data_IF_359636287667
#
_entry.id   IF_359636287667
#
_cell.length_a   1.000
_cell.length_b   1.000
_cell.length_c   1.000
_cell.angle_alpha   90.00
_cell.angle_beta   90.00
_cell.angle_gamma   90.00
#
_symmetry.space_group_name_H-M   'P 1'
#
loop_
_entity.id
_entity.type
_entity.pdbx_description
1 polymer ?
#
# COMPACT_ATOMS: atom_id res chain seq x y z
N UNK A 1 -3.67 6.95 30.72
CA UNK A 1 -4.81 6.21 30.09
C UNK A 1 -6.17 6.86 29.20
N UNK A 2 -6.12 6.79 27.78
CA UNK A 2 -6.99 7.90 27.33
C UNK A 2 -8.50 6.73 26.84
N UNK A 3 -9.55 7.32 26.71
CA UNK A 3 -10.73 6.29 26.06
C UNK A 3 -11.33 7.68 24.65
N UNK A 4 -11.52 6.60 24.24
CA UNK A 4 -12.38 7.56 22.98
C UNK A 4 -13.98 7.05 22.99
N UNK A 5 -14.80 8.33 23.67
CA UNK A 5 -15.85 7.58 23.79
C UNK A 5 -17.04 7.93 22.31
N UNK A 6 -18.40 7.72 22.71
CA UNK A 6 -19.20 7.75 21.55
C UNK A 6 -19.03 7.79 20.34
N UNK A 7 -18.67 6.65 19.91
CA UNK A 7 -17.64 6.49 18.69
C UNK A 7 -18.49 4.89 18.26
N UNK A 8 -18.37 4.56 16.71
CA UNK A 8 -18.66 3.57 15.79
C UNK A 8 -17.69 2.66 15.91
N UNK A 9 -16.92 1.79 16.25
CA UNK A 9 -16.01 0.88 16.11
C UNK A 9 -15.90 0.15 14.83
N UNK A 10 -14.59 0.23 13.87
CA UNK A 10 -15.05 -0.37 12.59
C UNK A 10 -14.43 -1.88 13.13
N UNK A 11 -14.78 -2.55 13.54
CA UNK A 11 -14.07 -3.97 13.40
C UNK A 11 -13.49 -4.96 12.10
N UNK A 12 -12.73 -5.87 12.08
CA UNK A 12 -12.30 -6.66 10.80
C UNK A 12 -13.92 -7.40 10.04
N UNK A 13 -14.83 -7.11 10.55
CA UNK A 13 -15.91 -7.52 9.49
C UNK A 13 -17.18 -7.17 10.35
N UNK A 14 -17.34 -6.28 11.21
CA UNK A 14 -18.71 -5.88 11.81
C UNK A 14 -18.39 -4.26 12.42
N UNK A 15 -19.49 -3.55 12.10
CA UNK A 15 -19.55 -2.32 13.86
C UNK A 15 -20.08 -2.61 15.26
N UNK A 16 -19.39 -2.11 15.89
CA UNK A 16 -19.95 -1.75 17.18
C UNK A 16 -20.50 -0.09 17.64
N UNK A 17 -21.70 -0.17 17.49
CA UNK A 17 -22.29 1.37 17.71
C UNK A 17 -22.33 1.75 19.03
N UNK A 18 -22.23 3.14 19.31
CA UNK A 18 -22.40 3.68 20.80
C UNK A 18 -21.11 2.87 21.97
N UNK A 19 -19.73 2.82 21.14
CA UNK A 19 -18.61 2.25 21.51
C UNK A 19 -17.69 3.36 22.23
N UNK A 20 -17.08 2.44 23.30
CA UNK A 20 -15.67 3.01 24.00
C UNK A 20 -14.60 2.28 23.40
N UNK A 21 -13.55 2.83 23.50
CA UNK A 21 -12.18 2.59 23.12
C UNK A 21 -11.27 2.87 24.51
N UNK A 22 -10.14 2.19 24.61
CA UNK A 22 -9.03 2.40 25.76
C UNK A 22 -7.95 2.44 25.36
N UNK A 23 -6.77 3.46 25.56
CA UNK A 23 -5.77 3.00 24.84
C UNK A 23 -4.68 3.51 26.12
N UNK A 24 -3.70 2.74 26.16
CA UNK A 24 -2.95 3.50 27.42
C UNK A 24 -0.99 2.86 26.40
N UNK A 25 -0.19 3.60 26.68
CA UNK A 25 1.31 3.33 26.29
C UNK A 25 1.25 3.04 24.94
N UNK A 26 0.45 3.96 24.01
CA UNK A 26 0.56 3.55 22.70
C UNK A 26 -0.09 2.28 22.32
N UNK A 27 -0.65 1.35 23.12
CA UNK A 27 -1.66 -0.09 22.53
C UNK A 27 -3.25 -0.06 23.45
N UNK A 28 -3.91 -0.66 22.43
CA UNK A 28 -5.45 -0.89 22.64
C UNK A 28 -5.43 -1.39 24.04
N UNK A 29 -6.31 -1.18 25.09
CA UNK A 29 -6.30 -1.72 26.10
C UNK A 29 -7.72 -2.94 26.62
N UNK A 30 -8.52 -2.05 25.49
CA UNK A 30 -10.00 -2.92 25.88
C UNK A 30 -11.10 -1.53 24.72
N UNK A 31 -11.90 -2.26 24.97
CA UNK A 31 -12.98 -1.74 23.80
C UNK A 31 -14.82 -2.04 24.08
N UNK A 32 -15.56 -1.59 23.92
CA UNK A 32 -16.67 -2.73 23.69
C UNK A 32 -18.08 -1.45 23.85
N UNK A 33 -19.29 -1.86 23.96
CA UNK A 33 -20.06 -1.51 24.08
C UNK A 33 -19.91 0.19 25.34
N UNK A 34 -20.50 1.39 25.02
CA UNK A 34 -20.57 2.37 26.39
C UNK A 34 -21.13 1.86 27.60
N UNK A 35 -22.27 1.10 27.41
CA UNK A 35 -23.37 0.49 28.10
C UNK A 35 -23.34 -0.04 28.82
N UNK A 36 -22.33 -1.32 28.53
CA UNK A 36 -21.83 -2.33 29.18
C UNK A 36 -20.38 -2.11 29.95
N UNK A 37 -19.41 -1.05 29.24
CA UNK A 37 -17.87 -0.80 29.34
C UNK A 37 -17.81 0.68 30.11
N UNK A 38 -18.33 0.85 31.02
CA UNK A 38 -17.68 1.84 32.06
C UNK A 38 -16.30 2.47 31.99
N UNK A 39 -16.18 4.27 31.33
CA UNK A 39 -15.00 4.58 31.60
C UNK A 39 -14.83 5.14 33.19
N UNK A 40 -13.32 4.79 33.17
CA UNK A 40 -12.33 4.88 34.72
C UNK A 40 -12.46 6.05 35.01
N UNK A 41 -12.52 6.51 35.70
CA UNK A 41 -12.21 8.33 36.37
C UNK A 41 -10.69 7.99 36.13
N UNK A 42 -10.83 9.69 35.52
CA UNK A 42 -9.63 10.28 35.10
C UNK A 42 -8.97 10.03 34.05
N UNK A 43 -9.47 8.78 33.22
CA UNK A 43 -9.18 8.77 31.69
C UNK A 43 -9.49 10.34 30.66
N UNK A 44 -8.28 10.52 30.33
CA UNK A 44 -8.22 11.61 29.35
C UNK A 44 -9.40 11.20 28.42
N UNK A 45 -9.96 12.25 27.72
CA UNK A 45 -11.36 11.72 27.09
C UNK A 45 -11.36 12.00 25.30
N UNK A 46 -11.44 11.50 24.73
CA UNK A 46 -11.52 11.83 23.28
C UNK A 46 -12.98 11.59 22.72
N UNK A 47 -13.83 12.48 22.22
CA UNK A 47 -14.84 11.92 22.13
C UNK A 47 -15.15 12.13 20.29
N UNK A 48 -15.70 11.25 19.88
CA UNK A 48 -15.82 10.63 18.11
C UNK A 48 -17.34 11.22 17.82
N UNK A 49 -18.38 12.11 18.73
CA UNK A 49 -19.15 12.40 18.16
C UNK A 49 -20.17 12.07 17.29
N UNK A 50 -20.07 10.08 17.76
CA UNK A 50 -20.85 9.63 16.74
C UNK A 50 -20.00 9.08 15.93
N UNK A 51 -18.74 9.37 15.31
CA UNK A 51 -18.24 9.21 13.99
C UNK A 51 -17.82 7.64 14.24
N UNK A 52 -17.32 7.31 12.90
CA UNK A 52 -16.70 5.74 12.98
C UNK A 52 -14.75 5.96 13.92
N UNK A 53 -14.48 4.83 14.27
CA UNK A 53 -13.28 4.81 14.62
C UNK A 53 -12.43 3.44 14.30
N UNK A 54 -11.65 3.49 13.36
CA UNK A 54 -11.25 2.65 12.32
C UNK A 54 -9.58 2.26 12.72
N UNK A 55 -9.32 1.21 12.11
CA UNK A 55 -7.68 1.36 12.47
C UNK A 55 -6.94 1.95 11.38
N UNK A 56 -5.73 2.47 11.74
CA UNK A 56 -5.09 3.53 11.12
C UNK A 56 -4.69 2.67 9.53
N UNK A 57 -4.64 3.66 8.84
CA UNK A 57 -4.41 3.27 7.20
C UNK A 57 -3.06 2.94 6.70
N UNK A 58 -2.81 2.17 6.21
CA UNK A 58 -1.33 1.02 5.64
C UNK A 58 -1.14 1.28 4.44
N UNK A 59 -0.66 1.84 4.14
CA UNK A 59 -0.30 2.03 2.42
C UNK A 59 1.33 1.78 2.09
N UNK A 60 0.94 0.37 1.26
CA UNK A 60 2.53 -0.85 1.10
C UNK A 60 2.82 0.20 -0.04
N UNK A 61 2.68 0.54 -0.69
CA UNK A 61 2.92 1.32 -2.22
C UNK A 61 2.33 2.83 -2.63
N UNK A 62 3.45 3.59 -2.21
CA UNK A 62 3.86 4.44 -1.98
C UNK A 62 4.89 5.47 -2.23
N UNK A 63 4.99 6.03 -2.99
CA UNK A 63 6.49 6.98 -3.79
C UNK A 63 6.40 8.14 -3.02
N UNK A 64 5.15 8.92 -2.65
CA UNK A 64 4.96 9.94 -2.44
C UNK A 64 4.12 11.07 -1.64
N UNK A 65 4.06 12.24 -1.22
CA UNK A 65 3.17 12.83 -0.42
C UNK A 65 2.82 14.47 -0.54
N UNK A 66 1.91 15.23 -1.34
CA UNK A 66 1.50 16.50 -1.45
C UNK A 66 2.61 17.16 -2.35
N UNK A 67 3.51 16.16 -3.18
CA UNK A 67 4.33 16.96 -4.09
C UNK A 67 6.04 16.44 -3.56
N UNK A 68 6.25 15.59 -2.55
CA UNK A 68 7.44 15.21 -1.70
C UNK A 68 7.65 14.03 -2.36
N UNK A 69 8.71 13.70 -2.89
CA UNK A 69 8.94 11.98 -3.02
C UNK A 69 9.87 11.81 -1.43
N UNK A 70 9.43 10.13 -1.23
CA UNK A 70 10.14 9.44 -0.11
C UNK A 70 11.38 9.52 -0.24
N UNK A 71 12.03 9.64 -1.13
CA UNK A 71 13.76 9.03 -1.43
C UNK A 71 14.20 10.73 -0.85
N UNK A 72 13.87 11.88 -1.24
CA UNK A 72 13.87 13.30 -0.80
C UNK A 72 13.87 13.93 -0.23
N UNK A 73 12.15 13.91 0.17
CA UNK A 73 11.53 14.71 1.24
C UNK A 73 10.61 13.65 1.79
N UNK A 74 11.24 12.77 2.16
CA UNK A 74 10.56 11.69 3.58
C UNK A 74 9.74 12.13 4.62
N UNK A 75 10.00 13.34 5.38
CA UNK A 75 9.57 13.76 6.40
C UNK A 75 7.98 13.98 6.22
N UNK A 76 8.21 14.77 4.91
CA UNK A 76 6.89 16.35 4.24
C UNK A 76 5.99 14.80 3.68
N UNK A 77 6.54 13.99 3.10
CA UNK A 77 5.85 13.00 2.65
C UNK A 77 5.06 12.27 3.25
N UNK A 78 5.97 11.98 4.46
CA UNK A 78 5.11 10.88 5.53
C UNK A 78 3.99 11.62 6.29
N UNK A 79 4.57 13.17 6.75
CA UNK A 79 3.55 13.69 7.45
C UNK A 79 2.45 14.14 6.71
N UNK A 80 2.50 14.63 5.36
CA UNK A 80 0.87 14.03 4.52
C UNK A 80 0.03 13.47 4.40
N UNK A 81 0.82 12.05 4.37
CA UNK A 81 -0.19 10.65 4.24
C UNK A 81 -0.72 10.49 5.93
N UNK A 82 -0.26 10.91 7.05
CA UNK A 82 -0.38 11.07 8.15
C UNK A 82 -1.57 11.74 8.79
N UNK A 83 -1.57 12.99 8.20
CA UNK A 83 -3.03 13.83 8.29
C UNK A 83 -3.65 13.21 7.81
N UNK A 84 -3.75 12.58 6.18
CA UNK A 84 -4.68 11.75 5.56
C UNK A 84 -5.13 10.53 6.41
N UNK A 85 -4.45 9.90 7.16
CA UNK A 85 -4.72 8.71 8.19
C UNK A 85 -3.84 7.34 7.94
N UNK A 86 -3.01 7.69 6.94
CA UNK A 86 -1.93 6.62 7.21
C UNK A 86 -0.77 6.47 7.79
N UNK A 87 -0.86 5.90 9.08
CA UNK A 87 -0.49 5.93 10.17
C UNK A 87 1.10 4.62 9.64
N UNK A 88 1.19 4.06 8.58
CA UNK A 88 2.01 2.51 8.28
C UNK A 88 2.35 3.39 6.90
N UNK A 89 3.74 3.43 6.61
CA UNK A 89 4.09 3.79 5.34
C UNK A 89 4.92 2.60 5.00
N UNK A 90 4.82 1.96 3.60
CA UNK A 90 6.29 1.52 2.69
C UNK A 90 6.58 2.69 2.16
N UNK A 91 7.92 3.27 1.99
CA UNK A 91 8.38 4.19 0.73
C UNK A 91 8.77 3.10 0.13
N UNK A 92 8.55 3.67 -1.25
CA UNK A 92 8.45 2.87 -2.51
C UNK A 92 9.91 3.63 -3.28
N UNK A 93 10.87 2.65 -3.52
CA UNK A 93 11.92 3.71 -4.78
C UNK A 93 11.61 2.24 -5.84
N UNK A 94 11.57 3.10 -7.14
CA UNK A 94 11.52 2.70 -8.38
C UNK A 94 12.15 2.63 -9.44
N UNK A 95 12.45 1.97 -10.15
CA UNK A 95 13.26 1.21 -11.27
C UNK A 95 13.86 2.80 -12.17
N UNK A 96 14.32 3.85 -11.85
CA UNK A 96 14.27 4.71 -12.62
C UNK A 96 16.03 5.08 -12.10
N UNK A 97 16.47 4.73 -10.87
CA UNK A 97 18.13 4.69 -9.97
C UNK A 97 18.17 3.85 -10.39
N UNK A 98 19.49 4.33 -10.82
CA UNK A 98 20.89 3.32 -10.87
C UNK A 98 20.98 2.56 -9.15
N UNK A 99 21.97 1.45 -8.97
CA UNK A 99 22.10 0.77 -7.75
C UNK A 99 22.84 2.01 -6.38
N UNK A 100 23.96 3.09 -7.26
CA UNK A 100 24.08 4.00 -5.92
C UNK A 100 22.67 4.57 -5.47
N UNK A 101 22.50 5.57 -6.97
CA UNK A 101 21.38 6.46 -6.44
C UNK A 101 20.45 5.60 -5.17
N UNK A 102 19.79 4.18 -5.21
CA UNK A 102 18.77 3.48 -4.75
C UNK A 102 19.76 3.36 -3.36
N UNK A 103 20.91 3.11 -2.95
CA UNK A 103 21.58 2.88 -1.86
C UNK A 103 21.59 4.21 -0.87
N UNK A 104 22.10 5.57 -1.99
CA UNK A 104 22.06 6.76 -1.37
C UNK A 104 20.77 7.20 -0.69
N UNK A 105 19.79 6.74 -1.66
CA UNK A 105 18.03 7.23 -0.80
C UNK A 105 17.31 6.44 -0.30
N UNK A 106 18.07 4.88 0.07
CA UNK A 106 17.55 4.41 0.77
C UNK A 106 18.11 4.71 2.24
N UNK A 107 19.20 5.66 2.11
CA UNK A 107 20.28 6.11 3.26
C UNK A 107 19.24 7.07 3.94
N UNK A 108 18.62 7.95 2.92
CA UNK A 108 18.23 9.08 3.36
C UNK A 108 16.49 8.99 3.83
N UNK A 109 15.85 7.77 3.11
CA UNK A 109 14.71 7.76 4.25
C UNK A 109 15.09 6.99 5.44
N UNK A 110 16.23 5.81 5.61
CA UNK A 110 16.78 4.75 6.78
C UNK A 110 17.02 6.50 8.16
N UNK A 111 17.45 7.73 7.15
CA UNK A 111 17.66 8.65 8.86
C UNK A 111 16.32 9.67 8.97
N UNK A 112 15.28 9.17 8.20
CA UNK A 112 14.06 9.90 8.87
C UNK A 112 13.05 9.16 9.31
N UNK A 113 13.24 7.72 9.08
CA UNK A 113 12.78 6.91 9.69
C UNK A 113 13.05 6.79 11.63
N UNK A 114 14.37 7.44 11.55
CA UNK A 114 14.61 7.60 13.08
C UNK A 114 14.17 8.78 13.61
N UNK A 115 13.42 9.67 13.07
CA UNK A 115 13.01 10.76 13.94
C UNK A 115 11.49 10.93 13.57
N UNK A 116 10.88 11.50 14.93
CA UNK A 116 9.30 11.21 15.38
C UNK A 116 8.58 11.52 14.23
N UNK A 117 8.72 12.27 13.49
CA UNK A 117 8.04 12.60 11.92
C UNK A 117 8.14 11.96 11.37
N UNK A 118 9.04 11.05 10.75
CA UNK A 118 9.10 9.79 9.86
C UNK A 118 9.44 9.04 10.15
N UNK A 119 7.96 8.89 11.88
CA UNK A 119 8.02 6.93 12.64
C UNK A 119 6.87 6.41 11.74
N UNK A 120 5.99 7.46 10.78
CA UNK A 120 4.94 6.43 10.52
C UNK A 120 5.47 5.31 9.01
N UNK A 121 6.65 6.02 8.71
CA UNK A 121 7.55 5.11 7.64
C UNK A 121 7.98 3.72 8.45
N UNK A 122 7.16 2.78 7.81
CA UNK A 122 8.18 1.44 8.37
C UNK A 122 8.60 0.38 7.48
N UNK A 123 9.14 0.45 6.46
CA UNK A 123 10.22 0.50 5.53
C UNK A 123 10.36 -0.09 4.21
N UNK A 124 10.65 -0.36 3.22
CA UNK A 124 10.71 -0.15 1.83
C UNK A 124 9.51 -1.02 1.35
N UNK A 125 8.99 -0.19 0.14
CA UNK A 125 8.44 -1.11 -0.80
C UNK A 125 9.32 -1.12 -2.02
N UNK A 126 10.22 -1.97 -2.73
CA UNK A 126 11.17 -2.06 -3.72
C UNK A 126 10.47 -2.34 -4.67
N UNK A 127 10.03 -1.13 -5.71
CA UNK A 127 9.84 -1.64 -6.90
C UNK A 127 11.11 -1.35 -8.01
N UNK A 128 11.83 -2.10 -7.80
CA UNK A 128 12.93 -2.00 -8.42
C UNK A 128 13.53 -3.43 -7.99
N UNK A 129 14.78 -4.00 -8.61
CA UNK A 129 15.47 -3.29 -9.82
C UNK A 129 14.70 -4.00 -11.23
N UNK A 130 14.00 -5.31 -11.39
CA UNK A 130 14.33 -6.06 -12.22
C UNK A 130 13.00 -6.33 -12.16
N UNK A 131 12.07 -5.25 -12.84
CA UNK A 131 10.59 -5.44 -13.87
C UNK A 131 11.34 -5.57 -15.05
N UNK A 132 10.47 -5.69 -16.34
CA UNK A 132 10.25 -6.07 -17.14
C UNK A 132 10.44 -4.79 -18.24
N UNK A 133 11.07 -4.40 -18.73
CA UNK A 133 11.67 -3.16 -19.50
C UNK A 133 10.54 -2.04 -20.28
N UNK A 134 9.54 -3.06 -20.67
CA UNK A 134 8.17 -2.87 -21.22
C UNK A 134 7.69 -2.02 -20.81
N UNK A 135 7.28 -2.02 -19.75
CA UNK A 135 6.62 -1.19 -18.71
C UNK A 135 7.57 -0.46 -17.93
N UNK A 136 6.14 0.69 -17.16
CA UNK A 136 6.74 1.66 -16.36
C UNK A 136 6.59 2.98 -16.48
N UNK A 137 6.55 3.97 -16.13
CA UNK A 137 6.79 5.46 -16.25
C UNK A 137 8.12 5.99 -16.64
N UNK A 138 8.42 6.76 -17.43
CA UNK A 138 9.89 6.63 -17.93
C UNK A 138 10.49 6.00 -17.91
N UNK A 139 10.26 4.78 -18.29
CA UNK A 139 11.08 3.35 -19.22
C UNK A 139 11.93 3.62 -19.48
N UNK A 140 12.01 4.61 -20.51
CA UNK A 140 13.22 4.77 -21.14
C UNK A 140 14.57 5.43 -20.63
N UNK A 141 15.13 5.46 -19.26
CA UNK A 141 15.67 5.80 -18.26
C UNK A 141 16.00 4.98 -17.40
N UNK A 142 15.44 3.63 -17.31
CA UNK A 142 15.53 2.51 -16.78
C UNK A 142 16.83 1.84 -16.91
N UNK A 143 17.79 2.04 -15.97
CA UNK A 143 19.20 1.31 -15.68
C UNK A 143 19.04 0.00 -15.90
N UNK A 144 17.92 -0.32 -15.74
CA UNK A 144 17.73 -2.25 -15.25
C UNK A 144 17.27 -2.81 -16.26
N UNK A 145 17.74 -1.97 -17.32
CA UNK A 145 16.65 -3.56 -18.70
C UNK A 145 18.18 -4.06 -18.77
N UNK A 146 19.79 -4.37 -18.85
CA UNK A 146 20.55 -5.40 -19.11
C UNK A 146 20.27 -6.90 -18.22
N UNK A 147 20.84 -7.83 -18.27
CA UNK A 147 21.04 -8.75 -17.19
C UNK A 147 20.92 -8.91 -15.85
N UNK A 148 20.59 -9.65 -15.62
CA UNK A 148 20.73 -9.58 -13.95
C UNK A 148 21.87 -10.34 -13.33
N UNK A 149 22.53 -9.28 -12.56
CA UNK A 149 23.98 -9.76 -12.37
C UNK A 149 24.22 -9.19 -10.16
N UNK A 150 24.63 -10.07 -9.92
CA UNK A 150 24.89 -9.87 -8.92
C UNK A 150 25.05 -8.58 -8.17
N UNK A 151 26.87 -8.25 -8.70
CA UNK A 151 27.52 -7.38 -8.44
C UNK A 151 26.59 -5.79 -8.23
N UNK A 152 25.53 -5.42 -9.14
CA UNK A 152 24.55 -4.78 -9.33
C UNK A 152 23.44 -4.64 -8.32
N UNK A 153 22.86 -5.58 -8.04
CA UNK A 153 22.18 -5.50 -7.24
C UNK A 153 22.18 -5.81 -5.48
N UNK A 154 23.40 -6.31 -5.36
CA UNK A 154 23.77 -7.13 -3.85
C UNK A 154 24.14 -5.72 -3.48
N UNK A 155 24.75 -4.06 -3.68
CA UNK A 155 24.58 -3.15 -2.58
C UNK A 155 23.41 -2.72 -2.20
N UNK A 156 22.22 -2.76 -3.18
CA UNK A 156 20.87 -2.39 -2.64
C UNK A 156 20.06 -3.20 -1.97
N UNK A 157 20.31 -4.41 -1.64
CA UNK A 157 19.79 -5.39 -1.23
C UNK A 157 20.86 -5.19 0.79
N UNK A 158 21.84 -5.04 0.25
CA UNK A 158 22.82 -4.71 1.79
C UNK A 158 22.40 -3.28 2.51
N UNK A 159 21.89 -2.07 1.70
CA UNK A 159 21.63 -0.88 2.15
C UNK A 159 19.86 -1.14 2.34
N UNK A 160 19.12 -1.77 2.15
CA UNK A 160 17.56 -1.62 2.37
C UNK A 160 17.94 -2.76 3.80
N UNK A 161 18.25 -4.13 3.57
CA UNK A 161 18.28 -4.99 4.41
C UNK A 161 17.04 -5.39 4.91
N UNK A 162 16.99 -5.56 6.18
CA UNK A 162 15.81 -6.30 6.94
C UNK A 162 14.70 -5.44 6.75
N UNK A 163 14.63 -4.08 6.18
CA UNK A 163 13.73 -3.00 6.32
C UNK A 163 12.63 -3.25 4.65
N UNK A 164 13.54 -3.85 4.04
CA UNK A 164 12.58 -4.20 3.05
C UNK A 164 11.48 -4.80 2.83
N UNK A 165 10.59 -5.05 3.22
CA UNK A 165 9.36 -5.55 3.17
C UNK A 165 8.59 -6.40 2.01
N UNK A 166 8.67 -5.68 0.51
CA UNK A 166 8.40 -5.89 -0.35
C UNK A 166 9.48 -5.65 -2.03
N UNK A 167 10.02 -7.02 -2.31
CA UNK A 167 10.61 -6.33 -3.92
C UNK A 167 9.35 -7.07 -4.61
N UNK A 168 9.34 -5.90 -5.75
CA UNK A 168 8.37 -6.28 -7.43
C UNK A 168 9.35 -6.71 -7.83
N UNK A 169 8.99 -7.39 -8.97
CA UNK A 169 10.10 -8.07 -9.91
C UNK A 169 8.74 -8.84 -11.09
N UNK A 170 9.56 -8.96 -12.18
CA UNK A 170 9.23 -9.72 -13.38
C UNK A 170 9.89 -11.04 -13.20
N UNK A 171 8.51 -11.98 -12.99
CA UNK A 171 9.17 -13.31 -13.22
C UNK A 171 9.76 -14.01 -14.42
N UNK A 172 9.42 -13.46 -15.63
CA UNK A 172 10.00 -13.84 -16.66
C UNK A 172 11.36 -13.36 -17.14
N UNK A 173 11.68 -12.66 -15.78
CA UNK A 173 13.69 -12.22 -16.24
C UNK A 173 14.23 -13.34 -16.47
N UNK A 174 14.88 -13.34 -16.98
CA UNK A 174 16.15 -14.29 -16.87
C UNK A 174 16.99 -14.54 -15.45
N UNK A 175 17.35 -15.50 -14.92
CA UNK A 175 18.30 -15.58 -13.68
C UNK A 175 17.27 -14.67 -12.68
N UNK A 176 15.90 -14.52 -12.16
CA UNK A 176 15.68 -13.81 -11.61
C UNK A 176 15.74 -14.34 -10.20
N UNK A 177 15.09 -15.69 -10.28
CA UNK A 177 15.51 -17.05 -8.94
C UNK A 177 16.66 -16.58 -8.28
N UNK A 178 17.58 -16.18 -8.68
CA UNK A 178 18.93 -16.33 -8.09
C UNK A 178 18.64 -14.79 -6.91
N UNK A 179 18.73 -13.77 -7.62
CA UNK A 179 18.06 -12.30 -6.97
C UNK A 179 17.01 -12.56 -5.83
N UNK A 180 15.98 -13.56 -6.08
CA UNK A 180 15.04 -13.63 -5.12
C UNK A 180 15.57 -14.29 -3.78
N UNK A 181 16.37 -15.53 -4.01
CA UNK A 181 17.35 -16.12 -3.27
C UNK A 181 18.35 -15.22 -2.62
N UNK A 182 19.05 -14.52 -2.87
CA UNK A 182 19.56 -12.98 -2.67
C UNK A 182 19.00 -12.21 -1.59
N UNK A 183 17.97 -11.97 -1.86
CA UNK A 183 16.78 -10.96 -1.17
C UNK A 183 16.31 -11.36 0.02
N UNK A 184 16.11 -13.17 -0.18
CA UNK A 184 15.66 -14.15 0.76
C UNK A 184 16.41 -14.22 2.05
N UNK A 185 17.72 -14.29 1.39
CA UNK A 185 18.98 -14.28 2.47
C UNK A 185 19.78 -13.24 3.46
N UNK A 186 18.73 -12.41 3.01
CA UNK A 186 19.41 -10.80 3.62
C UNK A 186 17.92 -10.46 4.47
N UNK A 187 16.88 -11.05 3.85
CA UNK A 187 15.35 -10.64 4.64
C UNK A 187 14.51 -11.84 4.23
N UNK A 188 14.48 -13.00 5.78
CA UNK A 188 13.72 -14.37 5.34
C UNK A 188 12.53 -14.09 5.32
N UNK A 189 11.78 -12.88 5.97
CA UNK A 189 10.73 -12.62 5.65
C UNK A 189 9.72 -11.98 4.83
N UNK A 190 10.81 -11.33 3.98
CA UNK A 190 10.72 -10.60 2.73
C UNK A 190 9.44 -11.11 2.05
N UNK A 191 8.80 -10.30 1.22
CA UNK A 191 7.35 -10.39 0.14
C UNK A 191 8.39 -9.88 -0.70
N UNK A 192 7.46 -10.72 -1.66
CA UNK A 192 7.53 -10.88 -3.61
C UNK A 192 6.41 -10.13 -4.14
N UNK A 193 5.84 -9.42 -4.77
CA UNK A 193 5.06 -8.91 -5.92
C UNK A 193 5.94 -9.12 -7.05
N UNK A 194 4.72 -9.47 -8.15
CA UNK A 194 4.75 -9.35 -9.43
C UNK A 194 4.12 -8.33 -9.92
N UNK A 195 4.63 -7.09 -10.39
CA UNK A 195 4.28 -5.96 -11.23
C UNK A 195 5.32 -5.58 -12.40
N UNK A 196 4.90 -5.02 -13.37
CA UNK A 196 5.44 -4.60 -14.59
C UNK A 196 5.90 -5.96 -15.74
N UNK A 197 5.17 -6.66 -15.78
CA UNK A 197 5.66 -7.98 -16.11
C UNK A 197 4.81 -8.89 -17.22
N UNK A 198 4.74 -9.61 -17.81
CA UNK A 198 4.41 -10.42 -18.58
C UNK A 198 4.41 -11.72 -18.83
N UNK A 199 4.46 -12.68 -17.52
CA UNK A 199 5.21 -13.24 -17.11
C UNK A 199 4.07 -14.66 -17.11
N UNK A 200 4.18 -15.45 -17.56
CA UNK A 200 3.23 -16.58 -17.48
C UNK A 200 2.59 -17.24 -16.29
N UNK A 201 1.64 -17.81 -15.96
CA UNK A 201 1.07 -18.25 -14.54
C UNK A 201 2.53 -19.08 -14.06
N UNK A 202 3.09 -20.04 -14.81
CA UNK A 202 4.13 -21.38 -14.64
C UNK A 202 5.03 -20.64 -13.60
N UNK A 203 6.03 -19.31 -14.35
CA UNK A 203 6.73 -18.57 -13.84
C UNK A 203 6.69 -17.73 -12.54
N UNK A 204 5.08 -17.22 -12.36
CA UNK A 204 4.50 -16.68 -11.24
C UNK A 204 4.64 -17.74 -9.98
N UNK A 205 3.93 -19.20 -10.44
CA UNK A 205 3.82 -20.02 -9.34
C UNK A 205 4.78 -20.45 -8.85
N UNK A 206 6.21 -20.34 -10.16
CA UNK A 206 6.97 -21.13 -9.07
C UNK A 206 7.93 -20.26 -8.13
N UNK A 207 7.35 -18.97 -8.27
CA UNK A 207 8.06 -17.70 -7.17
C UNK A 207 7.04 -17.67 -5.95
N UNK A 208 6.05 -18.43 -5.62
CA UNK A 208 5.38 -18.38 -4.32
C UNK A 208 6.18 -19.11 -3.74
N UNK A 209 6.93 -20.19 -3.52
CA UNK A 209 6.87 -21.15 -2.50
C UNK A 209 8.55 -19.90 -1.91
N UNK A 210 8.70 -19.32 -2.36
CA UNK A 210 9.91 -17.88 -2.16
C UNK A 210 8.92 -17.04 -1.47
N UNK A 211 7.70 -16.62 -1.65
CA UNK A 211 6.95 -15.68 -0.75
C UNK A 211 6.69 -14.70 -1.65
N UNK A 212 6.67 -14.99 -3.20
CA UNK A 212 5.44 -13.82 -4.03
C UNK A 212 4.15 -14.40 -3.43
N UNK A 213 3.51 -13.21 -3.24
CA UNK A 213 1.92 -13.43 -2.51
C UNK A 213 1.14 -11.70 -3.10
N UNK A 214 1.88 -11.13 -3.56
CA UNK A 214 1.11 -9.56 -4.09
C UNK A 214 1.49 -9.63 -5.20
N UNK A 215 0.29 -9.00 -6.07
CA UNK A 215 0.10 -8.26 -7.74
C UNK A 215 -0.15 -7.20 -7.73
N UNK A 216 1.20 -6.46 -7.73
CA UNK A 216 1.52 -4.80 -8.37
C UNK A 216 0.36 -4.40 -8.92
N UNK A 217 0.06 -2.91 -7.91
CA UNK A 217 -1.28 -2.16 -8.96
C UNK A 217 -1.84 -2.93 -10.02
N UNK A 218 -3.30 -4.13 -9.39
CA UNK A 218 -3.34 -5.21 -10.54
C UNK A 218 -3.95 -4.53 -11.31
N UNK A 219 -4.14 -5.22 -12.69
CA UNK A 219 -4.68 -4.94 -13.92
C UNK A 219 -3.47 -3.85 -14.33
N UNK A 220 -2.53 -2.65 -14.06
CA UNK A 220 -2.18 -1.60 -14.46
C UNK A 220 -0.77 -2.41 -14.68
N UNK A 221 0.30 -1.91 -15.98
CA UNK A 221 1.46 -2.10 -16.65
C UNK A 221 1.53 -3.85 -16.70
N UNK A 222 0.62 -4.46 -16.91
CA UNK A 222 0.42 -5.77 -17.31
C UNK A 222 0.67 -6.53 -18.71
N UNK A 223 0.91 -7.50 -19.16
CA UNK A 223 1.19 -8.01 -20.29
C UNK A 223 -0.06 -8.43 -20.81
N UNK A 224 -0.15 -8.68 -22.14
CA UNK A 224 -1.24 -9.13 -22.93
C UNK A 224 -0.23 -10.63 -24.21
N UNK A 225 -0.82 -11.45 -23.51
CA UNK A 225 0.15 -12.88 -24.02
C UNK A 225 -0.98 -13.27 -25.36
N UNK A 226 -0.81 -13.39 -26.52
CA UNK A 226 -1.55 -13.68 -28.05
C UNK A 226 -0.82 -14.99 -28.06
N UNK A 227 -1.20 -16.36 -28.07
CA UNK A 227 -0.60 -17.14 -28.93
C UNK A 227 -1.16 -17.54 -30.23
N UNK A 228 -2.44 -16.80 -30.33
CA UNK A 228 -3.14 -17.56 -31.97
C UNK A 228 -3.85 -16.13 -32.17
N UNK A 229 -4.17 -16.10 -33.17
CA UNK A 229 -5.21 -15.03 -33.57
C UNK A 229 -6.49 -15.40 -33.02
N UNK A 230 -7.16 -14.23 -32.77
CA UNK A 230 -8.61 -14.08 -31.64
C UNK A 230 -8.83 -14.87 -30.52
N UNK A 231 -7.72 -15.50 -30.24
CA UNK A 231 -7.30 -16.18 -28.68
C UNK A 231 -6.93 -15.74 -27.82
N UNK A 232 -7.52 -14.80 -26.44
CA UNK A 232 -6.90 -14.79 -25.55
C UNK A 232 -5.87 -15.35 -24.59
N UNK A 233 -4.93 -14.70 -24.59
CA UNK A 233 -3.54 -15.84 -23.63
C UNK A 233 -4.20 -15.42 -22.19
N UNK A 234 -3.20 -15.92 -21.36
CA UNK A 234 -3.28 -16.02 -19.73
C UNK A 234 -1.84 -15.39 -19.89
N UNK A 235 -2.07 -14.06 -18.56
CA UNK A 235 -1.29 -13.58 -18.13
C UNK A 235 -1.10 -13.66 -16.70
N UNK A 236 -0.51 -12.05 -16.48
CA UNK A 236 -0.49 -11.65 -14.81
C UNK A 236 -1.55 -11.48 -14.23
N UNK A 237 -2.79 -11.15 -14.94
CA UNK A 237 -3.52 -10.61 -14.02
C UNK A 237 -4.87 -11.81 -13.44
N UNK A 238 -4.87 -12.56 -15.15
CA UNK A 238 -5.65 -14.13 -14.45
C UNK A 238 -4.93 -15.25 -14.15
N UNK A 239 -3.66 -14.95 -13.28
CA UNK A 239 -2.84 -15.43 -12.47
C UNK A 239 -3.58 -14.78 -11.45
N UNK A 240 -3.04 -13.39 -11.13
CA UNK A 240 -3.14 -13.22 -9.65
C UNK A 240 -4.89 -13.22 -9.16
N UNK A 241 -5.56 -13.55 -10.55
CA UNK A 241 -7.23 -13.14 -9.78
C UNK A 241 -7.35 -14.53 -9.36
N UNK A 242 -7.03 -16.42 -9.95
CA UNK A 242 -6.53 -17.39 -10.16
C UNK A 242 -6.39 -17.88 -8.52
N UNK A 243 -5.31 -17.60 -8.50
CA UNK A 243 -4.21 -17.27 -7.27
C UNK A 243 -4.78 -16.62 -5.80
N UNK A 244 -5.98 -17.58 -5.08
CA UNK A 244 -6.76 -17.13 -3.65
C UNK A 244 -5.22 -16.36 -2.69
N UNK A 245 -3.85 -16.90 -2.75
CA UNK A 245 -2.65 -16.72 -1.99
C UNK A 245 -2.12 -15.38 -2.25
N UNK A 246 -2.48 -14.99 -3.43
CA UNK A 246 -1.99 -13.58 -3.77
C UNK A 246 -2.95 -12.78 -3.61
N UNK A 247 -2.30 -11.66 -2.78
CA UNK A 247 -3.27 -10.14 -3.23
C UNK A 247 -3.41 -8.93 -4.24
N UNK A 248 -4.21 -8.73 -4.31
CA UNK A 248 -4.52 -7.93 -5.74
C UNK A 248 -4.30 -6.49 -5.30
N UNK A 249 -3.22 -4.99 -5.17
CA UNK A 249 -3.40 -4.33 -5.23
C UNK A 249 -3.98 -3.52 -5.88
N UNK A 250 -4.83 -2.30 -5.44
CA UNK A 250 -5.96 -1.91 -6.64
C UNK A 250 -5.52 -0.25 -6.53
N UNK A 251 -5.06 0.50 -7.24
CA UNK A 251 -5.47 1.71 -7.66
C UNK A 251 -6.77 2.57 -7.85
N UNK A 252 -7.46 3.50 -6.67
CA UNK A 252 -8.80 3.46 -6.98
C UNK A 252 -8.96 5.20 -7.13
N UNK A 253 -8.67 5.24 -8.50
CA UNK A 253 -8.64 6.42 -8.97
C UNK A 253 -10.34 7.34 -8.80
N UNK A 254 -10.47 8.68 -8.86
CA UNK A 254 -11.95 9.34 -9.39
C UNK A 254 -12.74 8.61 -10.04
N UNK A 255 -11.84 8.22 -11.38
CA UNK A 255 -12.39 8.29 -12.55
C UNK A 255 -12.48 6.68 -12.99
N UNK A 256 -11.49 5.99 -12.21
CA UNK A 256 -11.36 4.80 -12.62
C UNK A 256 -10.78 4.21 -13.74
N UNK A 257 -9.71 5.23 -14.03
CA UNK A 257 -8.69 4.98 -14.78
C UNK A 257 -7.36 3.67 -14.92
N UNK A 258 -7.15 3.86 -13.59
CA UNK A 258 -6.18 3.09 -13.73
C UNK A 258 -6.70 1.31 -13.19
N UNK A 259 -7.97 1.54 -12.63
CA UNK A 259 -8.82 -0.04 -12.78
C UNK A 259 -10.18 0.86 -12.74
N UNK A 260 -11.02 0.43 -13.79
CA UNK A 260 -12.33 0.59 -14.46
C UNK A 260 -13.60 -0.04 -13.60
N UNK A 261 -14.26 1.04 -12.98
CA UNK A 261 -15.35 0.19 -12.09
C UNK A 261 -16.11 -0.61 -12.09
N UNK A 262 -16.15 -1.79 -13.34
CA UNK A 262 -16.25 -3.19 -13.68
C UNK A 262 -15.15 -3.41 -13.01
N UNK A 263 -13.77 -3.49 -13.44
CA UNK A 263 -13.18 -4.63 -13.23
C UNK A 263 -12.67 -4.52 -11.64
N UNK A 264 -12.89 -3.76 -11.27
CA UNK A 264 -12.86 -3.13 -9.35
C UNK A 264 -14.10 -4.41 -9.12
N UNK A 265 -15.08 -4.06 -9.44
CA UNK A 265 -16.22 -4.61 -8.88
C UNK A 265 -15.91 -6.72 -9.50
N UNK A 266 -15.31 -6.78 -10.68
CA UNK A 266 -15.00 -8.25 -11.07
C UNK A 266 -13.65 -9.09 -9.62
N UNK A 267 -12.89 -7.83 -9.65
CA UNK A 267 -11.47 -8.72 -8.50
C UNK A 267 -12.54 -8.65 -7.75
N UNK A 268 -13.21 -7.74 -7.29
CA UNK A 268 -13.63 -8.31 -5.75
C UNK A 268 -14.34 -9.02 -5.49
N UNK A 269 -15.24 -9.63 -6.91
CA UNK A 269 -16.26 -10.96 -7.04
C UNK A 269 -15.08 -12.03 -7.02
N UNK A 270 -14.23 -11.94 -7.37
CA UNK A 270 -13.05 -13.12 -7.46
C UNK A 270 -12.25 -13.41 -5.92
N UNK A 271 -11.63 -12.32 -5.75
CA UNK A 271 -10.47 -12.41 -4.54
C UNK A 271 -11.25 -12.19 -3.22
N UNK A 272 -12.49 -11.85 -3.03
CA UNK A 272 -13.38 -11.26 -2.06
C UNK A 272 -12.73 -10.89 -1.17
N UNK A 273 -13.40 -10.26 -0.14
CA UNK A 273 -12.88 -9.12 0.95
C UNK A 273 -10.97 -9.29 1.60
N UNK A 274 -10.78 -10.16 1.65
CA UNK A 274 -9.39 -10.60 2.56
C UNK A 274 -8.33 -11.13 1.53
N UNK A 275 -8.66 -10.60 0.35
CA UNK A 275 -7.17 -10.59 -1.00
C UNK A 275 -6.80 -8.97 -1.83
N UNK A 276 -7.90 -8.29 -1.31
CA UNK A 276 -7.47 -6.95 -1.80
C UNK A 276 -7.21 -5.89 -1.17
N UNK A 277 -5.82 -4.86 -1.43
CA UNK A 277 -5.41 -3.88 -0.69
C UNK A 277 -5.41 -2.91 -1.85
N UNK A 278 -5.73 -1.67 -0.79
CA UNK A 278 -6.03 -0.65 -1.60
C UNK A 278 -4.49 -0.11 -1.03
N UNK A 279 -3.94 0.66 -2.52
CA UNK A 279 -2.48 1.71 -2.67
C UNK A 279 -2.86 2.81 -3.05
N UNK A 280 -1.87 3.94 -2.66
CA UNK A 280 -2.45 5.00 -3.39
C UNK A 280 -1.32 5.13 -4.83
N UNK A 281 -0.14 4.19 -4.46
CA UNK A 281 0.71 4.72 -5.46
C UNK A 281 0.53 5.89 -6.11
N UNK A 282 1.18 6.96 -5.03
CA UNK A 282 1.41 8.29 -5.21
C UNK A 282 2.93 8.69 -6.00
N UNK A 283 2.71 9.47 -6.69
CA UNK A 283 4.13 10.03 -7.20
C UNK A 283 4.00 11.67 -7.79
N UNK A 284 5.07 12.11 -7.72
CA UNK A 284 5.24 13.73 -8.04
C UNK A 284 5.32 13.71 -9.60
N UNK A 285 5.10 13.34 -10.45
CA UNK A 285 5.41 13.54 -11.96
C UNK A 285 4.73 14.47 -12.35
N UNK A 286 5.12 15.76 -13.01
CA UNK A 286 4.01 16.96 -13.46
C UNK A 286 4.35 16.74 -14.94
N UNK A 287 4.04 15.78 -15.34
CA UNK A 287 4.16 16.20 -17.21
C UNK A 287 2.71 16.63 -17.62
N UNK A 288 2.41 16.84 -19.07
CA UNK A 288 1.96 17.02 -19.96
C UNK A 288 0.30 16.72 -19.49
N UNK A 289 -0.58 16.89 -18.70
CA UNK A 289 -1.86 16.86 -18.57
C UNK A 289 -2.31 15.91 -20.38
N UNK A 290 -3.01 14.16 -20.78
CA UNK A 290 -3.68 14.34 -21.67
C UNK A 290 -5.38 14.92 -21.89
N UNK A 291 -5.54 15.65 -23.43
CA UNK A 291 -6.64 15.41 -24.19
C UNK A 291 -7.40 14.90 -23.38
N UNK A 292 -8.91 15.17 -22.43
CA UNK A 292 -10.17 14.49 -21.78
C UNK A 292 -9.81 14.37 -20.54
N UNK A 293 -8.36 14.97 -20.50
CA UNK A 293 -8.16 14.54 -18.34
C UNK A 293 -8.04 16.23 -17.69
N UNK A 294 -8.96 17.20 -18.71
CA UNK A 294 -8.67 17.94 -17.36
C UNK A 294 -9.73 18.04 -16.23
N UNK A 295 -8.87 18.89 -15.49
CA UNK A 295 -9.45 18.93 -14.15
C UNK A 295 -9.63 17.57 -13.37
N UNK A 296 -8.91 16.29 -13.73
CA UNK A 296 -8.16 15.69 -12.92
C UNK A 296 -7.20 15.62 -11.88
N UNK A 297 -7.52 15.75 -9.94
CA UNK A 297 -6.83 16.21 -9.80
C UNK A 297 -6.15 14.65 -8.80
N UNK A 298 -6.51 13.99 -9.15
CA UNK A 298 -5.90 12.64 -8.33
C UNK A 298 -4.98 11.33 -9.70
N UNK A 299 -4.73 11.84 -10.73
CA UNK A 299 -3.87 11.00 -11.63
C UNK A 299 -2.70 12.00 -11.33
N UNK A 300 -1.48 10.99 -12.15
CA UNK A 300 -0.34 11.81 -12.35
C UNK A 300 0.02 11.15 -13.76
N UNK A 301 1.26 11.87 -14.35
CA UNK A 301 1.30 11.90 -15.88
C UNK A 301 2.71 11.93 -15.85
N UNK A 302 4.02 10.89 -16.84
CA UNK A 302 4.99 11.49 -16.64
C UNK A 302 5.64 12.16 -17.90
N UNK A 303 6.43 12.47 -18.23
CA UNK A 303 7.07 13.39 -19.10
C UNK A 303 6.55 13.51 -20.50
N UNK A 304 6.14 11.53 -20.82
CA UNK A 304 5.38 11.63 -22.23
C UNK A 304 3.97 11.64 -22.12
N UNK A 305 3.48 12.26 -21.15
CA UNK A 305 1.82 12.53 -20.58
C UNK A 305 1.28 10.96 -20.88
N UNK A 306 2.06 9.81 -20.62
CA UNK A 306 1.74 8.14 -19.81
C UNK A 306 1.47 8.59 -18.49
N UNK A 307 0.20 7.63 -18.07
CA UNK A 307 -0.32 7.43 -16.58
C UNK A 307 1.32 7.41 -15.82
N UNK A 308 1.38 7.70 -14.69
CA UNK A 308 2.48 6.95 -13.69
C UNK A 308 2.14 7.18 -12.36
N UNK A 309 1.21 6.48 -11.90
CA UNK A 309 0.66 6.08 -10.67
C UNK A 309 -0.30 7.77 -10.48
N UNK A 310 -0.42 7.87 -9.10
CA UNK A 310 -1.59 8.80 -8.92
C UNK A 310 -1.21 9.92 -8.12
N UNK A 311 -2.05 10.83 -7.44
CA UNK A 311 -1.96 11.93 -6.59
C UNK A 311 -2.96 11.93 -5.77
N UNK A 312 -3.45 10.13 -5.36
CA UNK A 312 -4.21 9.67 -4.01
C UNK A 312 -3.22 10.10 -2.84
N UNK A 313 -4.23 10.36 -1.92
CA UNK A 313 -3.92 9.90 -0.69
C UNK A 313 -4.86 8.73 -0.33
N UNK A 314 -4.87 8.02 1.08
CA UNK A 314 -5.43 6.51 0.75
C UNK A 314 -6.79 6.46 1.31
N UNK A 315 -7.28 7.84 2.19
CA UNK A 315 -8.71 7.86 2.58
C UNK A 315 -9.03 8.34 1.29
N UNK A 316 -8.73 9.11 0.11
CA UNK A 316 -9.47 9.10 -0.98
C UNK A 316 -9.71 7.98 -1.68
N UNK A 317 -8.72 7.09 -1.96
CA UNK A 317 -8.97 6.02 -2.56
C UNK A 317 -9.40 4.84 -1.84
N UNK A 318 -10.26 4.97 -0.36
CA UNK A 318 -11.03 3.91 0.08
C UNK A 318 -12.66 4.44 -0.31
N UNK A 319 -12.66 6.22 -0.16
CA UNK A 319 -14.10 6.81 -0.37
C UNK A 319 -14.07 6.18 -2.41
N UNK A 320 -13.56 6.41 -3.01
CA UNK A 320 -13.52 6.36 -4.81
C UNK A 320 -14.02 4.73 -4.65
N UNK A 321 -13.21 3.73 -4.08
CA UNK A 321 -13.58 2.17 -4.01
C UNK A 321 -15.11 2.02 -3.50
N UNK A 322 -15.60 3.14 -2.15
CA UNK A 322 -17.02 2.54 -2.13
C UNK A 322 -17.39 3.28 -3.19
N UNK A 323 -17.87 4.06 -3.45
CA UNK A 323 -18.05 4.77 -4.82
C UNK A 323 -18.71 3.89 -5.76
N UNK A 324 -17.26 3.29 -6.15
CA UNK A 324 -17.01 2.12 -7.41
C UNK A 324 -17.60 1.35 -7.53
N UNK A 325 -17.68 0.33 -6.52
CA UNK A 325 -18.12 -0.77 -6.03
C UNK A 325 -19.32 -0.90 -4.92
N UNK A 326 -19.69 -0.15 -3.77
CA UNK A 326 -20.69 -0.30 -2.95
C UNK A 326 -20.25 -0.95 -2.16
N UNK A 327 -18.66 -1.01 -1.74
CA UNK A 327 -17.52 -1.37 -0.86
C UNK A 327 -18.12 -0.92 1.04
N UNK A 328 -18.65 -1.40 1.76
CA UNK A 328 -18.71 -1.28 3.13
C UNK A 328 -17.47 0.16 3.91
N UNK A 329 -18.12 0.81 4.79
CA UNK A 329 -16.71 1.02 5.45
C UNK A 329 -15.79 0.23 6.46
N UNK A 330 -16.89 -0.95 7.06
CA UNK A 330 -15.93 -2.51 7.12
C UNK A 330 -14.87 -2.87 5.93
N UNK A 331 -15.47 -2.77 4.58
CA UNK A 331 -14.76 -3.45 3.71
C UNK A 331 -13.80 -2.49 3.64
N UNK A 332 -13.65 -1.18 3.47
CA UNK A 332 -12.55 -0.44 2.77
C UNK A 332 -11.30 -0.25 4.13
N UNK A 333 -11.92 -0.42 5.11
CA UNK A 333 -10.66 -0.31 6.53
C UNK A 333 -10.20 -1.67 6.40
N UNK A 334 -10.55 -2.83 5.65
CA UNK A 334 -9.92 -4.20 5.65
C UNK A 334 -8.91 -4.07 4.80
N UNK A 335 -9.36 -3.21 3.30
CA UNK A 335 -8.25 -3.51 1.98
C UNK A 335 -7.42 -2.49 2.72
N UNK A 336 -7.69 -1.16 3.44
CA UNK A 336 -6.40 -0.41 2.91
C UNK A 336 -5.91 -0.39 4.78
N UNK A 337 -6.34 -1.30 5.58
CA UNK A 337 -5.39 -1.84 6.62
C UNK A 337 -4.90 -2.89 7.30
N UNK A 338 -6.42 -4.21 7.02
CA UNK A 338 -5.99 -5.52 7.80
C UNK A 338 -4.93 -5.82 6.56
N UNK A 339 -5.69 -5.95 5.70
CA UNK A 339 -5.08 -6.85 4.59
C UNK A 339 -3.54 -6.62 4.28
N UNK A 340 -3.35 -5.02 3.95
CA UNK A 340 -1.78 -5.02 3.55
C UNK A 340 -1.08 -5.33 4.78
N UNK A 341 -1.55 -5.17 6.08
CA UNK A 341 -0.69 -5.11 7.59
C UNK A 341 -0.60 -7.11 7.59
N UNK A 342 -1.23 -7.65 6.87
CA UNK A 342 -1.00 -9.19 6.62
C UNK A 342 -0.37 -9.72 5.76
N UNK A 343 -0.36 -8.92 4.78
CA UNK A 343 0.85 -8.99 3.74
C UNK A 343 2.09 -9.11 3.57
N UNK A 344 2.23 -7.87 4.34
CA UNK A 344 4.17 -7.86 4.74
C UNK A 344 4.27 -8.03 6.18
N UNK A 345 3.54 -9.08 7.03
CA UNK A 345 3.62 -9.58 8.45
C UNK A 345 3.33 -8.43 9.23
N UNK A 346 2.97 -7.43 9.21
CA UNK A 346 2.65 -6.16 10.70
C UNK A 346 1.86 -7.22 11.61
N UNK A 347 1.84 -7.62 12.43
CA UNK A 347 1.13 -8.19 13.19
C UNK A 347 0.06 -7.43 14.67
N UNK A 348 1.07 -6.06 14.69
CA UNK A 348 0.63 -5.57 15.35
C UNK A 348 -0.07 -4.70 15.21
N UNK A 349 -0.85 -4.26 13.94
CA UNK A 349 -1.30 -3.08 13.70
C UNK A 349 -2.85 -3.66 12.52
N UNK A 350 -3.45 -2.30 12.30
CA UNK A 350 -3.92 -2.84 11.23
C UNK A 350 -5.65 -3.47 11.31
N UNK A 351 -5.91 -3.50 13.01
CA UNK A 351 -7.15 -3.96 13.46
C UNK A 351 -7.48 -3.66 14.96
N UNK A 352 -8.56 -3.08 15.24
CA UNK A 352 -9.08 -2.67 16.52
C UNK A 352 -8.70 -4.43 17.17
N UNK A 353 -7.82 -4.54 18.11
CA UNK A 353 -7.44 -5.22 19.03
C UNK A 353 -6.86 -5.21 19.95
N UNK A 354 -7.21 -5.75 20.78
CA UNK A 354 -6.30 -5.65 22.30
C UNK A 354 -4.68 -5.74 22.53
N UNK A 355 -3.92 -5.49 22.97
CA UNK A 355 -2.20 -5.25 22.85
C UNK A 355 -2.05 -4.81 21.05
N UNK A 356 -2.85 -4.74 20.31
CA UNK A 356 -2.28 -4.18 18.84
C UNK A 356 -2.12 -2.30 19.42
N UNK A 357 -1.49 -1.67 18.68
CA UNK A 357 -0.69 -0.65 19.05
C UNK A 357 -2.23 0.47 18.22
N UNK A 358 -1.83 1.43 18.79
CA UNK A 358 -3.58 2.59 18.91
C UNK A 358 -3.16 3.70 17.94
N UNK A 359 -3.03 2.80 17.05
CA UNK A 359 -2.65 3.66 15.46
C UNK A 359 -4.58 3.79 15.07
N UNK A 360 -5.29 4.46 15.04
CA UNK A 360 -6.46 4.90 14.59
C UNK A 360 -6.75 6.09 14.02
N UNK A 361 -7.60 5.94 13.54
CA UNK A 361 -8.63 7.28 12.72
C UNK A 361 -9.97 7.66 12.61
N UNK A 362 -10.25 8.63 12.75
CA UNK A 362 -11.69 9.08 13.56
C UNK A 362 -12.23 9.48 11.57
N UNK A 363 -13.27 9.18 11.85
CA UNK A 363 -13.84 9.79 10.13
C UNK A 363 -14.93 9.48 9.88
N UNK A 364 -15.60 10.21 9.07
CA UNK A 364 -16.62 10.10 8.42
C UNK A 364 -17.35 8.64 7.59
N UNK A 365 -18.63 8.68 7.77
CA UNK A 365 -19.04 7.16 6.52
C UNK A 365 -18.72 6.97 5.24
N UNK A 366 -18.13 8.28 4.83
CA UNK A 366 -17.16 8.62 3.64
C UNK A 366 -15.78 8.16 3.90
N UNK A 367 -15.59 8.13 4.48
CA UNK A 367 -13.95 8.44 4.89
C UNK A 367 -13.08 9.74 4.82
N UNK A 368 -14.06 10.81 5.46
CA UNK A 368 -13.36 12.01 5.20
C UNK A 368 -12.82 11.94 7.08
N UNK A 369 -11.31 12.10 7.36
CA UNK A 369 -10.90 12.13 8.21
C UNK A 369 -11.05 13.59 9.27
N UNK A 370 -11.16 13.07 10.38
CA UNK A 370 -11.50 13.65 11.26
C UNK A 370 -10.96 13.92 12.24
N UNK A 371 -10.07 13.15 12.98
CA UNK A 371 -8.94 13.18 13.79
C UNK A 371 -8.00 11.97 13.30
N UNK A 372 -6.36 12.16 13.61
CA UNK A 372 -5.69 10.89 13.53
C UNK A 372 -4.82 10.53 14.98
N UNK A 373 -4.91 9.10 15.36
CA UNK A 373 -4.40 8.60 16.43
C UNK A 373 -3.30 7.63 15.77
N UNK A 374 -1.82 7.90 16.70
CA UNK A 374 -0.48 7.21 16.31
C UNK A 374 0.26 7.32 17.30
N UNK A 375 0.26 6.29 17.57
CA UNK A 375 0.87 5.26 19.01
C UNK A 375 0.23 5.68 19.83
N UNK A 376 -1.35 6.11 20.12
CA UNK A 376 -1.87 6.49 21.04
C UNK A 376 -1.88 7.88 21.33
N UNK A 377 -1.12 8.58 20.68
CA UNK A 377 -1.24 10.23 20.75
C UNK A 377 -1.99 10.38 19.52
N UNK A 378 -2.70 11.67 19.85
CA UNK A 378 -3.22 12.89 18.53
C UNK A 378 -2.79 13.83 18.35
N UNK A 379 -2.49 13.21 16.55
CA UNK A 379 -1.81 14.05 16.14
C UNK A 379 -2.48 15.24 15.24
N UNK A 380 -3.94 14.90 14.82
CA UNK A 380 -4.93 16.06 14.21
C UNK A 380 -6.23 15.58 14.74
#
# INVERSE_FOLDING_TARGET
>A
MTAIINATLVMRDHLIPEAVLFMENGLITGYGEMRNTPVPEGCEIIDAQGLFVGPGLIDIHNHAGNGHWFYDEPIEAAQFNLEHGTTTILACLYFNMNGQQLVEQAACVKEAMKKPEGASIAGFYMECPYMNPKFGADRENNPWKGPIRKEEYQPVIDAVGTDAKVWVLAPERENILQFVLDAKAANPTVKFSVGHSEASPQQIEALMPYGLCIGTHHTDATGDRVFYPEVRGVCVDETVNYNREIYAELICDSRGIHVDPYMLRLVRKIKGEDRIILISDACVFDGPIPEGYDGVTDLCFDFAGEIAGSKLSLDVACRNMMKHTGASIVDVFRYASYNPARAVGFYDRGEIAIGKRADLVICDHWMKVNKVIFKGELQK
#
